data_IF_160816075076
#
_entry.id   IF_160816075076
#
_cell.length_a   1.000
_cell.length_b   1.000
_cell.length_c   1.000
_cell.angle_alpha   90.00
_cell.angle_beta   90.00
_cell.angle_gamma   90.00
#
_symmetry.space_group_name_H-M   'P 1'
#
loop_
_entity.id
_entity.type
_entity.pdbx_description
1 polymer ?
#
# COMPACT_ATOMS: atom_id res chain seq x y z
N UNK A 1 -8.20 3.85 -23.33
CA UNK A 1 -8.62 5.18 -21.99
C UNK A 1 -7.51 4.64 -21.32
N UNK A 2 -7.18 4.94 -20.44
CA UNK A 2 -6.62 5.10 -19.62
C UNK A 2 -7.01 4.69 -17.91
N UNK A 3 -6.97 3.19 -17.33
CA UNK A 3 -7.49 3.28 -16.15
C UNK A 3 -6.52 3.34 -15.25
N UNK A 4 -6.51 4.14 -14.12
CA UNK A 4 -5.77 4.23 -12.90
C UNK A 4 -6.07 4.05 -11.77
N UNK A 5 -4.68 3.68 -10.94
CA UNK A 5 -5.24 3.28 -9.61
C UNK A 5 -4.48 4.52 -8.80
N UNK A 6 -5.81 5.30 -7.97
CA UNK A 6 -5.14 6.87 -7.63
C UNK A 6 -5.81 6.97 -6.58
N UNK A 7 -5.62 7.74 -5.79
CA UNK A 7 -5.94 8.36 -4.38
C UNK A 7 -7.01 9.57 -4.56
N UNK A 8 -7.98 9.33 -3.71
CA UNK A 8 -9.08 10.61 -3.64
C UNK A 8 -9.22 11.21 -2.30
N UNK A 9 -9.06 11.89 -2.24
CA UNK A 9 -9.63 12.68 -0.91
C UNK A 9 -10.60 13.02 -0.16
N UNK A 10 -10.50 12.47 0.94
CA UNK A 10 -12.04 12.89 2.05
C UNK A 10 -11.02 13.65 3.18
N UNK A 11 -12.04 13.89 4.04
CA UNK A 11 -11.80 14.00 5.34
C UNK A 11 -11.81 15.56 5.77
N UNK A 12 -11.23 16.29 6.42
CA UNK A 12 -11.81 17.97 7.15
C UNK A 12 -10.12 18.57 6.65
N UNK A 13 -10.51 19.71 6.81
CA UNK A 13 -9.40 20.85 5.89
C UNK A 13 -8.17 20.44 6.57
N UNK A 14 -7.85 20.23 7.90
CA UNK A 14 -6.46 19.90 8.22
C UNK A 14 -6.44 18.74 8.62
N UNK A 15 -7.38 17.27 8.30
CA UNK A 15 -6.65 15.89 8.19
C UNK A 15 -7.25 15.01 6.82
N UNK A 16 -6.41 14.75 6.36
CA UNK A 16 -6.49 14.41 4.94
C UNK A 16 -6.65 13.03 5.30
N UNK A 17 -7.64 12.15 4.32
CA UNK A 17 -7.80 10.51 4.44
C UNK A 17 -8.24 10.42 3.39
N UNK A 18 -7.35 8.98 2.73
CA UNK A 18 -7.84 9.04 1.39
C UNK A 18 -8.13 7.91 1.17
N UNK A 19 -9.00 7.44 0.28
CA UNK A 19 -9.33 6.33 -0.64
C UNK A 19 -8.78 5.54 -1.67
N UNK A 20 -7.82 4.81 -1.71
CA UNK A 20 -7.64 3.84 -3.15
C UNK A 20 -8.32 3.47 -4.00
N UNK A 21 -8.81 4.30 -4.89
CA UNK A 21 -9.63 3.89 -6.20
C UNK A 21 -9.51 3.62 -7.79
N UNK A 22 -10.10 2.83 -8.23
CA UNK A 22 -9.83 2.29 -9.86
C UNK A 22 -10.37 3.09 -10.52
N UNK A 23 -10.05 4.17 -10.99
CA UNK A 23 -11.30 5.66 -11.80
C UNK A 23 -10.29 5.79 -13.63
N UNK A 24 -11.05 6.02 -14.17
CA UNK A 24 -10.63 6.54 -15.90
C UNK A 24 -9.86 8.02 -15.24
N UNK A 25 -8.67 7.62 -15.80
CA UNK A 25 -7.79 8.87 -16.11
C UNK A 25 -8.18 10.16 -16.34
N UNK A 26 -9.39 10.32 -17.48
CA UNK A 26 -10.06 11.52 -17.61
C UNK A 26 -11.33 12.10 -15.99
N UNK A 27 -11.56 10.90 -15.40
CA UNK A 27 -12.42 11.39 -14.32
C UNK A 27 -11.54 12.27 -12.97
N UNK A 28 -12.46 13.04 -12.38
CA UNK A 28 -12.03 14.22 -11.50
C UNK A 28 -11.21 13.65 -10.58
N UNK A 29 -10.06 13.90 -9.86
CA UNK A 29 -9.53 13.22 -8.54
C UNK A 29 -10.67 12.86 -7.86
N UNK A 30 -11.61 13.85 -7.26
CA UNK A 30 -12.50 13.64 -6.00
C UNK A 30 -13.91 13.01 -6.73
N UNK A 31 -14.36 12.59 -8.33
CA UNK A 31 -14.98 12.71 -8.53
C UNK A 31 -15.50 10.89 -8.49
N UNK A 32 -16.25 10.57 -9.88
CA UNK A 32 -16.45 9.09 -10.09
C UNK A 32 -15.20 8.10 -10.12
N UNK A 33 -15.87 7.06 -9.23
CA UNK A 33 -14.52 5.78 -9.46
C UNK A 33 -15.13 4.45 -10.42
N UNK A 34 -14.76 4.00 -10.84
CA UNK A 34 -15.05 2.26 -10.73
C UNK A 34 -15.17 1.11 -9.73
N UNK A 35 -14.29 1.44 -8.70
CA UNK A 35 -14.16 0.63 -7.89
C UNK A 35 -12.96 1.18 -6.61
N UNK A 36 -13.41 0.98 -5.23
CA UNK A 36 -12.54 1.38 -4.68
C UNK A 36 -11.94 0.42 -3.30
N UNK A 37 -10.41 -0.18 -4.00
CA UNK A 37 -9.69 -1.17 -3.16
C UNK A 37 -9.25 -0.96 -2.19
N UNK A 38 -9.05 -0.04 -1.13
CA UNK A 38 -8.60 0.25 -0.14
C UNK A 38 -8.64 1.88 0.56
N UNK A 39 -7.95 1.94 1.29
CA UNK A 39 -7.92 3.66 2.28
C UNK A 39 -6.42 3.63 2.53
N UNK A 40 -6.00 4.95 2.69
CA UNK A 40 -4.25 5.75 3.25
C UNK A 40 -4.92 6.52 4.32
N UNK A 41 -4.35 6.64 5.52
CA UNK A 41 -4.39 7.52 6.54
C UNK A 41 -3.22 7.75 6.80
N UNK A 42 -2.33 8.99 6.17
CA UNK A 42 -1.38 9.34 6.66
C UNK A 42 -0.47 10.22 7.99
N UNK A 43 -2.38 10.56 8.40
CA UNK A 43 -1.87 11.33 9.75
C UNK A 43 -1.16 10.56 10.80
N UNK A 44 -1.47 8.97 10.86
CA UNK A 44 -0.82 7.73 11.80
C UNK A 44 0.20 7.72 11.58
N UNK A 45 1.08 7.40 12.42
CA UNK A 45 3.01 7.39 12.35
C UNK A 45 3.07 5.73 13.07
N UNK A 46 3.72 4.70 12.04
CA UNK A 46 3.29 4.81 11.00
C UNK A 46 2.00 4.83 9.94
N UNK A 47 1.94 5.57 9.12
CA UNK A 47 0.80 5.36 8.41
C UNK A 47 0.14 4.37 7.68
N UNK A 48 -1.37 4.59 8.48
CA UNK A 48 -1.76 3.22 7.88
C UNK A 48 -2.57 2.58 6.79
N UNK A 49 -2.16 2.08 6.57
CA UNK A 49 -2.98 1.40 5.04
C UNK A 49 -3.61 0.44 4.99
N UNK A 50 -5.30 -0.13 4.37
CA UNK A 50 -5.76 -0.92 4.75
C UNK A 50 -6.36 -0.71 2.74
N UNK A 51 -5.78 -1.91 2.17
CA UNK A 51 -5.97 -2.67 0.98
C UNK A 51 -6.61 -4.24 0.96
N UNK A 52 -7.50 -3.75 -0.07
CA UNK A 52 -7.67 -5.48 -0.62
C UNK A 52 -6.73 -5.79 -1.80
N UNK A 53 -5.93 -6.69 -1.14
CA UNK A 53 -4.70 -7.43 -1.87
C UNK A 53 -4.57 -7.88 -3.22
N UNK A 54 -6.35 -8.75 -2.98
CA UNK A 54 -6.37 -9.58 -4.43
C UNK A 54 -7.33 -8.49 -5.48
N UNK A 55 -8.00 -7.42 -5.03
CA UNK A 55 -7.97 -6.39 -6.20
C UNK A 55 -7.14 -5.65 -6.63
N UNK A 56 -6.33 -5.42 -5.99
CA UNK A 56 -5.35 -4.45 -6.54
C UNK A 56 -4.48 -5.41 -7.57
N UNK A 57 -3.85 -6.18 -6.87
CA UNK A 57 -3.46 -7.56 -7.63
C UNK A 57 -4.18 -7.45 -9.16
N UNK A 58 -5.67 -8.08 -8.91
CA UNK A 58 -6.06 -7.93 -10.36
C UNK A 58 -5.87 -6.62 -11.30
N UNK A 59 -6.29 -5.60 -10.60
CA UNK A 59 -6.05 -3.74 -11.57
C UNK A 59 -4.89 -3.95 -12.18
N UNK A 60 -3.66 -4.53 -11.47
CA UNK A 60 -2.61 -4.18 -11.82
C UNK A 60 -2.15 -5.34 -12.88
N UNK A 61 -2.49 -6.21 -13.10
CA UNK A 61 -2.31 -7.31 -14.12
C UNK A 61 -3.15 -7.20 -15.44
N UNK A 62 -4.77 -6.40 -15.10
CA UNK A 62 -5.58 -6.25 -16.24
C UNK A 62 -4.86 -5.02 -17.08
N UNK A 63 -3.47 -3.87 -16.50
CA UNK A 63 -3.33 -3.02 -16.77
C UNK A 63 -3.37 -1.54 -16.01
N UNK A 64 -3.99 -1.41 -15.22
CA UNK A 64 -4.51 0.07 -14.41
C UNK A 64 -2.42 0.05 -13.97
N UNK A 65 -2.68 1.88 -14.25
CA UNK A 65 -1.58 2.22 -14.01
C UNK A 65 -1.24 3.04 -12.61
N UNK A 66 -0.70 2.58 -11.14
CA UNK A 66 -0.59 3.52 -9.96
C UNK A 66 -0.29 4.55 -10.61
N UNK A 67 -0.80 5.75 -9.75
CA UNK A 67 0.70 6.53 -9.74
C UNK A 67 1.38 6.85 -8.99
N UNK A 68 2.06 7.63 -8.74
CA UNK A 68 3.52 7.45 -7.82
C UNK A 68 3.24 7.40 -6.40
N UNK A 69 2.60 7.89 -5.79
CA UNK A 69 2.03 7.56 -4.42
C UNK A 69 1.26 6.75 -4.28
N UNK A 70 0.71 6.02 -4.73
CA UNK A 70 0.15 4.72 -5.54
C UNK A 70 1.22 3.43 -5.09
N UNK A 71 1.79 3.99 -6.01
CA UNK A 71 2.37 2.45 -6.46
C UNK A 71 4.02 2.44 -5.10
N UNK A 72 3.65 3.36 -4.46
CA UNK A 72 4.96 3.38 -3.03
C UNK A 72 3.75 2.62 -2.27
N UNK A 73 2.89 3.06 -1.89
CA UNK A 73 1.19 2.37 -0.85
C UNK A 73 1.55 0.67 -1.43
N UNK A 74 1.28 0.07 -3.23
CA UNK A 74 1.39 -0.97 -3.42
C UNK A 74 2.39 -2.05 -2.82
N UNK A 75 3.58 -1.46 -3.50
CA UNK A 75 4.91 -1.53 -3.02
C UNK A 75 5.03 -2.28 -1.32
N UNK A 76 4.89 -1.41 -0.87
CA UNK A 76 4.98 -1.80 1.04
C UNK A 76 4.30 -3.01 1.31
N UNK A 77 2.91 -2.83 0.26
CA UNK A 77 1.64 -4.02 0.69
C UNK A 77 2.52 -5.38 0.33
N UNK A 78 3.20 -5.23 -1.38
CA UNK A 78 3.58 -6.32 -1.54
C UNK A 78 2.85 -6.46 -2.88
N UNK A 79 2.03 -6.03 -3.64
CA UNK A 79 1.50 -6.28 -4.63
C UNK A 79 2.18 -6.70 -5.86
N UNK A 80 2.99 -5.55 -5.94
CA UNK A 80 4.24 -4.85 -7.33
C UNK A 80 5.20 -6.35 -7.16
N UNK A 81 5.44 -6.83 -5.75
CA UNK A 81 6.28 -8.00 -5.50
C UNK A 81 5.62 -9.10 -6.68
N UNK A 82 4.11 -9.46 -5.72
CA UNK A 82 3.32 -10.74 -6.21
C UNK A 82 3.58 -10.61 -7.88
N UNK A 83 3.07 -9.64 -8.33
CA UNK A 83 2.72 -9.27 -9.65
C UNK A 83 4.07 -9.80 -10.52
N UNK A 84 5.07 -8.96 -10.24
CA UNK A 84 6.56 -9.21 -10.22
C UNK A 84 6.92 -10.94 -10.73
N UNK A 85 6.58 -11.45 -9.69
CA UNK A 85 6.55 -13.36 -9.50
C UNK A 85 5.48 -13.68 -10.50
N UNK A 86 4.39 -13.43 -10.12
CA UNK A 86 3.75 -14.10 -11.24
C UNK A 86 3.94 -14.06 -12.85
N UNK A 87 4.39 -12.83 -13.45
CA UNK A 87 5.11 -12.24 -14.46
C UNK A 87 6.24 -13.44 -14.65
N UNK A 88 7.18 -13.87 -13.71
CA UNK A 88 8.15 -14.86 -14.06
C UNK A 88 7.79 -16.30 -13.80
N UNK A 89 6.49 -16.41 -13.59
CA UNK A 89 6.09 -17.77 -13.94
C UNK A 89 5.63 -17.98 -14.91
N UNK A 90 4.64 -17.02 -15.36
CA UNK A 90 4.13 -16.96 -16.86
C UNK A 90 5.40 -17.11 -17.75
N UNK A 91 6.67 -16.50 -17.75
CA UNK A 91 7.74 -16.75 -18.66
C UNK A 91 8.50 -17.84 -18.52
N UNK A 92 7.76 -18.66 -17.54
CA UNK A 92 8.69 -20.11 -17.36
C UNK A 92 10.09 -20.11 -16.44
N UNK A 93 10.39 -18.61 -16.14
CA UNK A 93 11.39 -18.57 -15.11
C UNK A 93 11.69 -19.73 -13.88
N UNK A 94 10.88 -19.93 -13.40
CA UNK A 94 10.38 -20.44 -12.15
C UNK A 94 8.61 -21.19 -11.77
N UNK A 95 8.49 -22.07 -11.21
CA UNK A 95 7.15 -22.63 -10.60
C UNK A 95 6.36 -21.97 -9.70
N UNK A 96 5.06 -21.64 -9.83
CA UNK A 96 4.34 -21.21 -8.72
C UNK A 96 4.66 -21.20 -7.41
N UNK A 97 5.27 -22.49 -6.71
CA UNK A 97 5.34 -23.04 -5.61
C UNK A 97 6.92 -22.31 -5.32
N UNK A 98 7.75 -21.95 -5.74
CA UNK A 98 8.78 -21.10 -5.73
C UNK A 98 8.36 -19.48 -5.75
N UNK A 99 7.85 -19.24 -6.52
CA UNK A 99 6.76 -17.95 -6.38
C UNK A 99 6.29 -17.48 -5.12
N UNK A 100 5.33 -18.19 -4.66
CA UNK A 100 4.89 -18.44 -3.53
C UNK A 100 6.06 -18.42 -1.91
N UNK A 101 7.13 -19.30 -2.32
CA UNK A 101 8.28 -19.25 -1.27
C UNK A 101 8.62 -17.92 -1.21
N UNK A 102 9.10 -17.25 -2.46
CA UNK A 102 9.75 -16.25 -2.54
C UNK A 102 8.84 -15.13 -1.91
N UNK A 103 7.46 -15.11 -2.37
CA UNK A 103 6.74 -13.80 -1.69
C UNK A 103 6.48 -13.87 -0.37
N UNK A 104 6.42 -15.37 0.46
CA UNK A 104 5.76 -15.52 1.78
C UNK A 104 7.34 -15.07 2.67
N UNK A 105 8.31 -15.23 2.04
CA UNK A 105 9.82 -15.34 2.49
C UNK A 105 10.06 -13.45 2.74
N UNK A 106 9.71 -13.05 1.45
CA UNK A 106 9.74 -11.61 1.33
C UNK A 106 8.40 -10.50 2.12
N UNK A 107 7.64 -11.30 2.87
CA UNK A 107 6.37 -10.77 3.49
C UNK A 107 7.04 -11.25 5.04
N UNK A 108 7.40 -11.96 5.30
CA UNK A 108 8.41 -12.37 6.64
C UNK A 108 9.55 -11.16 7.13
N UNK A 109 10.24 -10.95 6.03
CA UNK A 109 11.25 -9.68 5.79
C UNK A 109 10.97 -7.95 6.46
N UNK A 110 9.58 -8.04 5.57
CA UNK A 110 8.68 -6.99 5.43
C UNK A 110 7.90 -6.75 6.88
N UNK A 111 7.07 -7.45 7.10
CA UNK A 111 7.00 -7.89 8.37
C UNK A 111 7.74 -7.41 9.99
N UNK A 112 8.59 -7.95 9.94
CA UNK A 112 10.21 -7.98 10.55
C UNK A 112 10.37 -6.48 10.62
N UNK A 113 10.64 -5.65 9.26
CA UNK A 113 11.63 -4.34 9.45
C UNK A 113 9.88 -3.72 9.78
N UNK A 114 8.86 -3.53 9.59
CA UNK A 114 7.46 -2.66 10.09
C UNK A 114 7.53 -2.93 11.56
N UNK A 115 7.84 -4.00 12.03
CA UNK A 115 7.19 -4.42 13.82
C UNK A 115 8.67 -3.89 13.91
N UNK A 116 9.86 -3.87 13.91
CA UNK A 116 11.14 -2.88 14.19
C UNK A 116 10.71 -1.42 14.20
N UNK A 117 10.31 -0.80 13.25
CA UNK A 117 10.20 0.30 12.85
C UNK A 117 8.98 0.80 13.91
N UNK A 118 7.73 0.52 14.19
CA UNK A 118 6.98 0.68 15.14
C UNK A 118 7.02 0.51 16.64
N UNK A 119 7.48 -0.47 17.01
CA UNK A 119 8.95 -0.52 18.18
C UNK A 119 9.60 0.61 18.26
N UNK A 120 10.35 1.05 17.51
CA UNK A 120 11.06 2.63 17.91
C UNK A 120 10.06 3.78 17.55
N UNK A 121 9.24 3.46 16.74
CA UNK A 121 8.35 4.89 17.31
C UNK A 121 7.70 4.76 18.71
N UNK A 122 7.14 3.20 19.25
CA UNK A 122 6.60 3.23 19.99
C UNK A 122 7.56 4.28 21.52
N UNK A 123 8.60 3.22 21.53
CA UNK A 123 9.83 3.59 22.29
C UNK A 123 10.55 5.03 22.30
N UNK A 124 9.98 5.81 21.07
CA UNK A 124 10.58 6.98 21.29
C UNK A 124 9.47 8.16 21.87
N UNK A 125 8.10 7.32 21.60
CA UNK A 125 6.87 8.10 22.23
C UNK A 125 6.87 7.55 23.86
N UNK A 126 7.56 7.10 24.66
CA UNK A 126 7.47 6.67 25.39
C UNK A 126 8.22 7.02 26.46
N UNK A 127 9.82 7.52 25.65
CA UNK A 127 10.72 8.48 26.41
C UNK A 127 10.54 9.98 26.36
N UNK A 128 9.75 10.50 25.03
CA UNK A 128 9.44 11.44 25.27
C UNK A 128 8.00 12.05 26.94
N UNK A 129 7.30 10.74 26.39
CA UNK A 129 5.72 11.11 27.58
C UNK A 129 6.74 11.08 28.86
N UNK A 130 8.02 10.38 29.39
CA UNK A 130 8.72 10.32 30.54
C UNK A 130 9.24 11.32 30.78
N UNK A 131 10.18 12.44 29.68
CA UNK A 131 10.63 12.82 29.62
C UNK A 131 9.81 14.67 30.34
N UNK A 132 8.93 14.82 29.50
CA UNK A 132 7.56 15.54 29.64
C UNK A 132 7.38 15.43 31.04
N UNK A 133 7.07 14.55 31.72
CA UNK A 133 6.20 14.06 33.30
C UNK A 133 7.48 14.69 33.97
N UNK A 134 8.79 14.50 33.59
CA UNK A 134 9.89 15.02 34.77
C UNK A 134 9.92 16.37 35.00
N UNK A 135 9.10 17.47 34.15
CA UNK A 135 9.34 18.21 34.22
C UNK A 135 8.24 18.92 35.30
#
# INVERSE_FOLDING_TARGET
>A
MATKIRLQRFGHKDYAFYQIVIADSRAPRDGKFIERIGSYNPNTNPATINLNFERALYWLTTGAQPTDTVRNILSKEGVLMKKHLLGGVKKGAFTEEVAEQRFEAWLKNKKSAIDAEKAKVSAAKAVSYTHLRAH
#
